data_IF_214297886150
#
_entry.id   IF_214297886150
#
_cell.length_a   1.000
_cell.length_b   1.000
_cell.length_c   1.000
_cell.angle_alpha   90.00
_cell.angle_beta   90.00
_cell.angle_gamma   90.00
#
_symmetry.space_group_name_H-M   'P 1'
#
loop_
_entity.id
_entity.type
_entity.pdbx_description
1 polymer ?
#
# COMPACT_ATOMS: atom_id res chain seq x y z
N UNK A 1 3.65 6.22 -32.42
CA UNK A 1 2.91 6.71 -31.60
C UNK A 1 1.45 5.82 -31.40
N UNK A 2 1.57 5.11 -30.72
CA UNK A 2 0.55 3.84 -30.68
C UNK A 2 0.06 4.13 -29.33
N UNK A 3 -1.64 4.29 -29.08
CA UNK A 3 -2.79 4.58 -28.18
C UNK A 3 -2.54 3.57 -27.02
N UNK A 4 -2.21 3.88 -25.84
CA UNK A 4 -1.91 2.52 -24.92
C UNK A 4 -2.35 2.95 -23.95
N UNK A 5 -3.91 1.97 -23.95
CA UNK A 5 -4.54 1.47 -22.65
C UNK A 5 -4.82 2.82 -21.87
N UNK A 6 -6.43 3.32 -21.77
CA UNK A 6 -7.03 3.98 -20.53
C UNK A 6 -7.63 3.04 -19.51
N UNK A 7 -6.87 2.66 -18.52
CA UNK A 7 -7.09 2.08 -17.13
C UNK A 7 -8.56 2.40 -16.92
N UNK A 8 -9.51 1.51 -16.51
CA UNK A 8 -10.90 1.38 -16.06
C UNK A 8 -10.63 1.33 -14.92
N UNK A 9 -10.36 2.26 -13.77
CA UNK A 9 -10.76 1.64 -12.67
C UNK A 9 -12.31 1.44 -12.15
N UNK A 10 -12.69 0.21 -12.03
CA UNK A 10 -13.92 -0.17 -11.29
C UNK A 10 -13.63 -0.69 -9.90
N UNK A 11 -14.19 0.94 -9.35
CA UNK A 11 -13.97 0.48 -7.39
C UNK A 11 -15.59 -0.08 -7.20
N UNK A 12 -14.66 -1.41 -6.87
CA UNK A 12 -16.30 -2.63 -6.09
C UNK A 12 -15.87 -2.87 -4.76
N UNK A 13 -17.39 -2.66 -4.31
CA UNK A 13 -17.23 -2.52 -2.54
C UNK A 13 -17.51 -4.19 -2.30
N UNK A 14 -16.64 -4.69 -1.00
CA UNK A 14 -17.44 -5.83 -0.56
C UNK A 14 -18.35 -5.28 0.32
N UNK A 15 -19.50 -5.81 -0.30
CA UNK A 15 -20.52 -5.87 0.24
C UNK A 15 -21.15 -7.66 0.15
N UNK A 16 -21.31 -8.45 0.92
CA UNK A 16 -21.30 -9.89 0.40
C UNK A 16 -22.78 -10.28 0.91
N UNK A 17 -23.45 -10.64 -0.54
CA UNK A 17 -24.11 -11.72 -0.45
C UNK A 17 -24.37 -12.80 -0.70
N UNK A 18 -24.39 -13.90 -0.55
CA UNK A 18 -24.54 -15.29 -0.66
C UNK A 18 -24.79 -15.96 -2.31
N UNK A 19 -23.95 -17.39 -2.12
CA UNK A 19 -24.01 -18.31 -3.18
C UNK A 19 -25.40 -18.38 -4.06
N UNK A 20 -24.82 -18.65 -5.28
CA UNK A 20 -25.92 -19.49 -6.09
C UNK A 20 -25.12 -20.21 -7.32
N UNK A 21 -25.59 -21.37 -7.50
CA UNK A 21 -24.78 -22.50 -8.25
C UNK A 21 -24.78 -22.06 -10.13
N UNK A 22 -23.54 -22.39 -10.42
CA UNK A 22 -23.72 -22.58 -12.66
C UNK A 22 -24.81 -23.35 -12.62
N UNK A 23 -25.35 -23.71 -14.34
CA UNK A 23 -24.16 -24.09 -15.17
C UNK A 23 -24.06 -22.81 -16.56
N UNK A 24 -22.98 -23.43 -17.03
CA UNK A 24 -22.70 -23.07 -18.81
C UNK A 24 -22.75 -24.38 -19.52
N UNK A 25 -22.72 -24.51 -20.74
CA UNK A 25 -22.81 -23.53 -21.99
C UNK A 25 -23.85 -24.05 -22.85
N UNK A 26 -24.05 -23.10 -23.96
CA UNK A 26 -23.90 -23.68 -25.17
C UNK A 26 -23.42 -22.47 -26.45
N UNK A 27 -22.89 -23.13 -27.71
CA UNK A 27 -21.73 -22.20 -28.87
C UNK A 27 -23.53 -22.45 -29.57
N UNK A 28 -23.32 -21.34 -30.09
CA UNK A 28 -23.96 -21.00 -31.89
C UNK A 28 -23.32 -19.70 -32.27
N UNK A 29 -23.25 -19.63 -33.04
CA UNK A 29 -23.18 -18.28 -34.39
C UNK A 29 -22.76 -17.14 -34.24
N UNK A 30 -21.54 -17.31 -35.57
CA UNK A 30 -20.45 -16.16 -36.07
C UNK A 30 -21.23 -15.22 -36.32
N UNK A 31 -21.35 -13.89 -37.04
CA UNK A 31 -21.89 -13.01 -37.82
C UNK A 31 -21.60 -11.59 -37.62
N UNK A 32 -21.43 -10.72 -38.90
CA UNK A 32 -19.93 -10.07 -39.57
C UNK A 32 -20.28 -8.68 -38.09
N UNK A 33 -18.74 -8.38 -38.06
CA UNK A 33 -18.56 -7.01 -37.81
C UNK A 33 -18.96 -5.56 -38.24
N UNK A 34 -19.49 -4.72 -37.67
CA UNK A 34 -19.73 -3.34 -38.00
C UNK A 34 -20.14 -2.03 -36.57
N UNK A 35 -19.20 -1.20 -36.52
CA UNK A 35 -19.87 0.11 -36.00
C UNK A 35 -19.21 -0.17 -34.66
N UNK A 36 -17.69 1.08 -34.21
CA UNK A 36 -17.52 2.07 -33.55
C UNK A 36 -17.49 1.58 -32.03
N UNK A 37 -15.98 1.87 -31.41
CA UNK A 37 -16.02 2.00 -30.15
C UNK A 37 -15.95 3.16 -29.39
N UNK A 38 -17.51 2.99 -29.17
CA UNK A 38 -18.12 4.51 -28.06
C UNK A 38 -17.32 4.19 -26.65
N UNK A 39 -16.79 5.40 -26.21
CA UNK A 39 -16.16 5.81 -25.31
C UNK A 39 -17.40 5.34 -24.19
N UNK A 40 -17.58 4.02 -23.66
CA UNK A 40 -17.78 3.72 -22.19
C UNK A 40 -17.00 4.16 -21.21
N UNK A 41 -17.27 5.26 -20.66
CA UNK A 41 -16.71 6.01 -19.53
C UNK A 41 -17.96 6.03 -18.53
N UNK A 42 -18.40 4.91 -17.90
CA UNK A 42 -19.08 4.74 -16.78
C UNK A 42 -18.44 4.81 -15.55
N UNK A 43 -18.02 5.87 -15.07
CA UNK A 43 -17.37 5.95 -13.94
C UNK A 43 -19.11 6.63 -12.90
N UNK A 44 -19.76 5.83 -12.97
CA UNK A 44 -20.97 5.84 -11.99
C UNK A 44 -20.72 6.55 -10.68
N UNK A 45 -21.63 7.52 -10.78
CA UNK A 45 -21.73 8.87 -10.03
C UNK A 45 -22.41 8.08 -8.64
N UNK A 46 -22.01 7.00 -8.69
CA UNK A 46 -22.52 6.31 -7.12
C UNK A 46 -21.88 5.88 -5.84
N UNK A 47 -20.45 6.66 -5.88
CA UNK A 47 -19.12 6.39 -4.54
C UNK A 47 -18.97 7.71 -4.12
N UNK A 48 -19.25 7.79 -2.65
CA UNK A 48 -18.72 9.34 -2.16
C UNK A 48 -17.18 9.35 -1.86
N UNK A 49 -16.35 10.57 -1.70
CA UNK A 49 -15.45 10.21 -1.52
C UNK A 49 -14.18 8.91 -0.58
N UNK A 50 -13.42 8.43 -1.07
CA UNK A 50 -12.29 7.33 -0.70
C UNK A 50 -11.63 7.85 0.07
N UNK A 51 -10.98 6.81 1.29
CA UNK A 51 -9.72 7.05 2.30
C UNK A 51 -8.63 6.92 0.96
N UNK A 52 -7.72 7.30 1.64
CA UNK A 52 -6.24 7.27 0.90
C UNK A 52 -5.64 5.65 1.49
N UNK A 53 -6.15 5.46 1.97
CA UNK A 53 -6.05 3.84 2.80
C UNK A 53 -6.68 2.69 1.55
N UNK A 54 -8.11 3.42 1.22
CA UNK A 54 -8.43 2.39 0.06
C UNK A 54 -7.78 3.06 -1.33
N UNK A 55 -7.66 4.05 -1.70
CA UNK A 55 -7.11 4.39 -2.57
C UNK A 55 -5.38 3.90 -3.38
N UNK A 56 -4.75 4.19 -1.89
CA UNK A 56 -3.46 3.47 -1.97
C UNK A 56 -3.47 1.56 -2.26
N UNK A 57 -4.59 0.94 -1.31
CA UNK A 57 -4.73 -0.37 -1.86
C UNK A 57 -5.58 -0.87 -2.94
N UNK A 58 -5.65 -0.11 -3.62
CA UNK A 58 -6.18 -0.26 -4.99
C UNK A 58 -4.82 0.04 -5.92
N UNK A 59 -4.42 1.03 -5.93
CA UNK A 59 -2.88 1.38 -6.78
C UNK A 59 -2.26 0.80 -6.82
N UNK A 60 -1.65 -0.51 -5.49
CA UNK A 60 -0.90 -1.50 -4.94
C UNK A 60 -1.19 -2.47 -5.34
N UNK A 61 -2.22 -3.11 -4.71
CA UNK A 61 -2.65 -4.13 -5.00
C UNK A 61 -4.13 -4.88 -4.94
N UNK A 62 -4.76 -4.09 -6.40
CA UNK A 62 -5.92 -4.33 -7.23
C UNK A 62 -5.66 -5.95 -7.77
N UNK A 63 -6.01 -6.97 -8.01
CA UNK A 63 -5.84 -8.00 -8.33
C UNK A 63 -5.52 -8.18 -9.88
N UNK A 64 -5.68 -6.98 -10.67
CA UNK A 64 -5.84 -7.03 -11.88
C UNK A 64 -4.99 -5.77 -12.10
N UNK A 65 -4.91 -4.58 -11.44
CA UNK A 65 -4.76 -3.47 -12.20
C UNK A 65 -3.63 -2.92 -11.24
N UNK A 66 -3.75 -3.45 -9.73
CA UNK A 66 -2.99 -2.96 -9.23
C UNK A 66 -1.12 -2.54 -9.54
N UNK A 67 0.15 -1.78 -8.90
CA UNK A 67 1.20 -1.89 -9.39
C UNK A 67 1.90 -3.05 -9.21
N UNK A 68 1.69 -3.45 -7.74
CA UNK A 68 2.48 -4.85 -7.47
C UNK A 68 2.08 -6.19 -8.31
N UNK A 69 0.73 -5.96 -8.79
CA UNK A 69 -0.09 -7.68 -8.74
C UNK A 69 -0.46 -7.62 -10.39
N UNK A 70 -0.11 -6.24 -10.92
CA UNK A 70 -0.36 -6.59 -12.25
C UNK A 70 0.58 -6.96 -12.88
N UNK A 71 0.12 -8.10 -13.85
CA UNK A 71 1.19 -9.39 -15.00
C UNK A 71 1.73 -8.69 -15.92
N UNK A 72 0.64 -7.29 -16.89
CA UNK A 72 1.06 -6.82 -17.95
C UNK A 72 2.04 -5.40 -17.83
N UNK A 73 2.06 -4.96 -16.93
CA UNK A 73 3.15 -4.24 -16.15
C UNK A 73 4.01 -4.99 -15.11
N UNK A 74 5.00 -5.61 -15.31
CA UNK A 74 5.92 -6.07 -14.51
C UNK A 74 7.23 -5.53 -14.11
N UNK A 75 6.62 -4.71 -12.83
CA UNK A 75 7.56 -3.55 -12.42
C UNK A 75 9.06 -4.17 -11.67
N UNK A 76 8.78 -5.73 -11.54
CA UNK A 76 10.16 -6.70 -11.30
C UNK A 76 11.13 -7.03 -12.70
N UNK A 77 12.37 -6.59 -12.50
CA UNK A 77 13.82 -7.44 -13.22
C UNK A 77 14.34 -6.04 -14.09
N UNK A 78 15.20 -7.13 -14.81
CA UNK A 78 15.98 -5.59 -15.77
C UNK A 78 15.51 -4.65 -16.48
N UNK A 79 14.29 -4.25 -16.82
CA UNK A 79 13.33 -3.29 -17.28
C UNK A 79 12.44 -3.08 -16.34
N UNK A 80 12.07 -3.17 -15.15
CA UNK A 80 10.96 -2.80 -14.48
C UNK A 80 11.58 -1.12 -13.67
N UNK A 81 10.10 -0.64 -13.39
CA UNK A 81 10.40 0.94 -12.75
C UNK A 81 11.22 1.22 -11.59
N UNK A 82 11.48 -0.58 -10.81
CA UNK A 82 12.08 -0.59 -9.26
C UNK A 82 13.42 -1.64 -9.75
N UNK A 83 14.54 -0.66 -9.70
CA UNK A 83 15.78 -1.20 -8.72
C UNK A 83 15.80 -1.44 -7.55
N UNK A 84 14.58 -1.03 -6.87
CA UNK A 84 14.28 -1.98 -5.60
C UNK A 84 15.09 -2.96 -4.80
N UNK A 85 16.34 -3.22 -4.03
CA UNK A 85 16.50 -4.07 -3.65
C UNK A 85 16.99 -5.85 -3.85
N UNK A 86 16.66 -6.09 -5.39
CA UNK A 86 17.57 -6.90 -4.92
C UNK A 86 19.42 -7.28 -4.84
N UNK A 87 19.39 -5.74 -5.12
CA UNK A 87 20.68 -5.06 -4.35
C UNK A 87 21.16 -4.56 -2.96
N UNK A 88 20.16 -4.91 -2.57
CA UNK A 88 20.42 -4.59 -0.71
C UNK A 88 19.92 -5.95 0.12
N UNK A 89 19.02 -6.83 -0.69
CA UNK A 89 18.77 -7.87 -0.52
C UNK A 89 20.28 -8.42 -0.65
N UNK A 90 20.86 -8.13 -1.64
CA UNK A 90 22.34 -8.51 -1.45
C UNK A 90 23.52 -8.09 -0.09
N UNK A 91 23.02 -7.17 0.25
CA UNK A 91 23.74 -6.41 1.50
C UNK A 91 23.56 -7.49 2.65
N UNK A 92 22.25 -8.16 2.61
CA UNK A 92 22.20 -8.98 3.78
C UNK A 92 22.63 -10.36 3.28
N UNK A 93 22.42 -10.67 1.73
CA UNK A 93 23.02 -12.20 1.47
C UNK A 93 24.92 -12.20 1.40
N UNK A 94 25.37 -10.67 1.57
CA UNK A 94 26.85 -10.81 1.60
C UNK A 94 26.94 -10.97 2.79
N UNK A 95 26.41 -9.99 3.55
CA UNK A 95 26.39 -10.42 5.30
C UNK A 95 26.46 -11.71 5.46
N UNK A 96 25.64 -12.88 5.05
CA UNK A 96 25.58 -14.04 5.45
C UNK A 96 26.18 -14.68 4.75
N UNK A 97 26.82 -14.51 3.56
CA UNK A 97 28.01 -14.98 2.99
C UNK A 97 29.43 -14.56 3.55
N UNK A 98 29.56 -13.50 4.35
CA UNK A 98 30.35 -13.33 4.73
C UNK A 98 30.70 -13.27 6.54
N UNK A 99 29.49 -14.09 6.97
CA UNK A 99 29.44 -14.58 8.42
C UNK A 99 29.19 -16.01 8.20
N UNK A 100 29.84 -16.96 8.36
CA UNK A 100 29.45 -18.43 8.21
C UNK A 100 29.16 -19.04 9.47
N UNK A 101 29.45 -18.02 10.26
CA UNK A 101 28.40 -18.89 11.68
C UNK A 101 26.70 -18.16 11.84
N UNK A 102 26.95 -17.39 10.95
CA UNK A 102 25.38 -16.87 11.24
C UNK A 102 24.75 -17.78 10.86
N UNK A 103 24.89 -17.97 8.69
CA UNK A 103 24.63 -19.01 8.32
C UNK A 103 24.47 -20.55 8.35
N UNK A 104 25.65 -20.90 9.21
CA UNK A 104 24.94 -22.23 9.39
C UNK A 104 23.97 -22.44 10.98
N UNK A 105 23.65 -21.09 11.73
CA UNK A 105 22.96 -21.41 12.89
C UNK A 105 21.16 -20.71 11.89
N UNK A 106 21.12 -20.74 11.12
CA UNK A 106 19.90 -20.91 10.01
C UNK A 106 19.33 -21.89 10.35
N UNK A 107 18.06 -21.91 11.15
CA UNK A 107 17.11 -23.71 10.41
C UNK A 107 16.11 -23.16 9.83
N UNK A 108 15.60 -22.61 9.82
CA UNK A 108 14.22 -21.65 8.89
C UNK A 108 14.16 -20.56 8.53
N UNK A 109 13.45 -19.66 7.18
CA UNK A 109 13.74 -18.68 6.69
C UNK A 109 11.50 -18.91 6.04
N UNK A 110 11.55 -17.68 6.73
CA UNK A 110 10.11 -17.26 6.63
C UNK A 110 9.99 -16.31 5.98
N UNK A 111 9.46 -16.47 4.71
CA UNK A 111 9.47 -14.92 3.65
C UNK A 111 7.63 -14.86 3.70
N UNK A 112 7.30 -13.39 4.32
CA UNK A 112 5.97 -12.88 4.43
C UNK A 112 5.79 -12.35 3.25
N UNK A 113 4.85 -13.18 1.95
CA UNK A 113 4.63 -12.60 0.72
C UNK A 113 3.44 -12.58 0.32
N UNK A 114 2.63 -11.60 0.03
CA UNK A 114 0.86 -11.49 -0.42
C UNK A 114 0.74 -12.62 -2.56
N UNK A 115 2.28 -11.93 -3.18
CA UNK A 115 2.12 -12.23 -4.45
C UNK A 115 2.62 -13.43 -4.78
N UNK A 116 1.46 -14.07 -5.23
CA UNK A 116 1.55 -15.62 -5.57
C UNK A 116 2.94 -15.61 -7.10
N UNK A 117 2.91 -14.59 -7.76
CA UNK A 117 4.18 -14.43 -8.22
C UNK A 117 5.53 -14.25 -8.09
N UNK A 118 5.77 -12.83 -7.21
CA UNK A 118 6.66 -12.73 -6.04
C UNK A 118 7.30 -13.84 -5.43
N UNK A 119 6.00 -14.63 -4.84
CA UNK A 119 6.48 -16.07 -3.94
C UNK A 119 7.27 -17.20 -5.09
N UNK A 120 6.95 -16.65 -6.24
CA UNK A 120 7.42 -18.48 -7.39
C UNK A 120 8.97 -17.85 -7.47
N UNK A 121 8.76 -16.36 -8.16
CA UNK A 121 10.18 -15.86 -8.21
C UNK A 121 10.92 -15.91 -7.32
N UNK A 122 10.86 -15.54 -5.85
CA UNK A 122 11.60 -15.53 -4.46
C UNK A 122 11.99 -17.29 -4.63
N UNK A 123 11.26 -18.16 -4.85
CA UNK A 123 11.65 -19.46 -4.42
C UNK A 123 12.53 -20.35 -5.97
N UNK A 124 12.67 -19.89 -7.08
CA UNK A 124 13.00 -20.22 -7.95
C UNK A 124 14.71 -19.27 -7.92
N UNK A 125 14.74 -18.47 -7.12
CA UNK A 125 15.99 -17.73 -6.74
C UNK A 125 16.99 -18.68 -5.55
N UNK A 126 15.87 -18.49 -4.85
CA UNK A 126 15.93 -18.94 -3.21
C UNK A 126 16.64 -20.82 -3.15
N UNK A 127 15.85 -21.23 -4.38
CA UNK A 127 15.88 -22.79 -3.78
C UNK A 127 17.41 -23.53 -4.37
N UNK A 128 18.23 -23.05 -5.11
CA UNK A 128 19.98 -23.88 -5.21
C UNK A 128 20.16 -23.38 -3.61
N UNK A 129 20.60 -22.12 -2.89
CA UNK A 129 21.08 -21.61 -2.58
C UNK A 129 20.50 -22.49 -0.74
N UNK A 130 19.27 -22.70 -0.73
CA UNK A 130 18.86 -23.26 0.44
C UNK A 130 19.04 -24.26 0.35
N UNK A 131 19.13 -25.12 -0.47
CA UNK A 131 19.59 -27.18 -0.92
C UNK A 131 20.89 -26.83 -0.23
N UNK A 132 21.76 -25.81 -0.80
CA UNK A 132 23.03 -25.81 -0.58
C UNK A 132 23.61 -25.80 1.07
N UNK A 133 22.42 -24.80 2.02
CA UNK A 133 22.84 -24.74 2.91
C UNK A 133 21.84 -25.49 3.96
N UNK A 134 21.06 -26.46 3.60
CA UNK A 134 20.03 -27.23 4.13
C UNK A 134 19.10 -26.08 4.84
N UNK A 135 18.42 -24.95 4.08
CA UNK A 135 17.37 -24.31 5.07
C UNK A 135 16.05 -24.73 5.10
N UNK A 136 15.31 -24.82 5.47
CA UNK A 136 13.87 -24.78 5.43
C UNK A 136 13.29 -23.58 4.87
N UNK A 137 12.81 -23.57 3.98
CA UNK A 137 12.05 -22.53 3.43
C UNK A 137 10.76 -22.30 3.34
N UNK A 138 9.81 -21.50 3.79
CA UNK A 138 8.38 -20.89 3.83
C UNK A 138 8.13 -20.11 3.36
N UNK A 139 7.45 -20.14 3.25
CA UNK A 139 6.09 -18.33 2.24
C UNK A 139 5.13 -18.91 2.94
N UNK A 140 4.39 -18.05 3.50
CA UNK A 140 3.19 -17.01 4.33
C UNK A 140 2.58 -15.77 3.91
N UNK A 141 1.18 -16.28 4.00
CA UNK A 141 0.41 -15.17 2.92
C UNK A 141 0.02 -13.34 4.24
N UNK A 142 0.76 -14.20 5.45
CA UNK A 142 0.49 -12.96 6.48
C UNK A 142 1.31 -13.46 7.26
N UNK A 143 1.77 -12.26 8.24
CA UNK A 143 3.26 -12.23 9.28
C UNK A 143 2.41 -13.21 10.73
N UNK A 144 1.19 -13.24 10.79
CA UNK A 144 0.14 -14.25 11.98
C UNK A 144 0.11 -15.69 11.34
N UNK A 145 0.61 -16.15 10.25
CA UNK A 145 0.52 -17.55 9.41
C UNK A 145 2.16 -18.40 10.55
N UNK A 146 2.85 -17.02 10.59
CA UNK A 146 4.91 -17.54 11.06
C UNK A 146 4.24 -17.60 12.68
N UNK A 147 4.24 -18.75 13.23
CA UNK A 147 4.23 -19.82 14.09
C UNK A 147 5.10 -18.89 15.68
N UNK A 148 4.75 -18.69 16.77
CA UNK A 148 5.99 -18.16 17.93
C UNK A 148 6.29 -18.98 18.23
N UNK A 149 7.77 -18.79 18.38
CA UNK A 149 8.69 -20.38 19.44
C UNK A 149 9.41 -19.71 20.10
N UNK A 150 9.39 -19.82 21.28
CA UNK A 150 10.21 -18.80 22.17
C UNK A 150 10.93 -19.69 22.43
N UNK A 151 11.22 -20.80 22.12
CA UNK A 151 12.90 -21.94 22.32
C UNK A 151 13.59 -21.36 20.68
N UNK A 152 13.46 -20.59 19.58
CA UNK A 152 14.02 -20.42 18.77
C UNK A 152 14.30 -18.93 18.54
N UNK A 153 15.81 -18.39 18.51
CA UNK A 153 16.07 -17.17 18.13
C UNK A 153 15.32 -16.21 16.69
N UNK A 154 14.35 -16.05 17.02
CA UNK A 154 13.75 -15.27 15.72
C UNK A 154 14.01 -14.05 15.11
N UNK A 155 14.94 -13.59 13.46
CA UNK A 155 15.59 -12.56 13.77
C UNK A 155 14.03 -12.11 12.19
N UNK A 156 13.69 -10.95 12.39
CA UNK A 156 12.51 -10.27 11.87
C UNK A 156 13.33 -9.25 10.81
N UNK A 157 13.54 -9.53 9.18
CA UNK A 157 13.80 -8.25 8.34
C UNK A 157 12.36 -7.56 7.94
N UNK A 158 12.06 -5.97 7.99
CA UNK A 158 11.72 -5.73 7.33
C UNK A 158 12.12 -4.32 6.27
N UNK A 159 12.46 -4.45 5.54
CA UNK A 159 13.49 -3.07 4.32
C UNK A 159 11.77 -2.63 3.11
N UNK A 160 12.08 -1.44 3.20
CA UNK A 160 11.12 -0.86 2.55
C UNK A 160 9.58 -1.42 2.42
N UNK A 161 9.35 -1.81 3.54
CA UNK A 161 8.08 -2.92 3.73
C UNK A 161 6.66 -1.91 4.61
N UNK A 162 7.23 -1.05 5.33
CA UNK A 162 6.23 -0.30 6.00
C UNK A 162 5.83 1.19 5.24
N UNK A 163 6.54 1.57 4.12
CA UNK A 163 6.61 2.80 3.22
C UNK A 163 5.22 2.52 2.10
N UNK A 164 5.20 1.38 2.11
CA UNK A 164 4.26 0.79 1.08
C UNK A 164 2.49 0.89 1.72
N UNK A 165 2.07 0.51 2.85
CA UNK A 165 1.67 -0.12 3.76
C UNK A 165 0.14 1.41 3.81
N UNK A 166 -1.28 0.70 3.62
CA UNK A 166 -1.96 1.79 3.48
C UNK A 166 -2.00 2.74 4.73
N UNK A 167 -2.42 3.79 4.14
CA UNK A 167 -2.62 4.74 5.40
C UNK A 167 -4.14 5.46 5.57
N UNK A 168 -4.36 6.22 6.73
CA UNK A 168 -5.59 7.56 6.57
C UNK A 168 -4.44 8.71 6.98
N UNK A 169 -5.01 9.55 6.19
CA UNK A 169 -4.67 11.08 6.15
C UNK A 169 -5.95 11.80 7.14
N UNK A 170 -5.66 12.00 8.08
CA UNK A 170 -6.44 13.16 9.49
C UNK A 170 -5.85 14.46 9.39
N UNK A 171 -7.05 14.50 9.30
CA UNK A 171 -6.85 16.28 10.02
C UNK A 171 -7.42 17.00 11.23
N UNK A 172 -6.21 17.50 11.99
CA UNK A 172 -7.03 18.14 13.16
C UNK A 172 -7.78 19.20 12.99
N UNK A 173 -9.21 19.51 13.50
CA UNK A 173 -10.32 20.59 13.68
C UNK A 173 -10.22 21.18 14.92
N UNK A 174 -11.46 22.11 15.39
CA UNK A 174 -11.65 22.22 16.71
C UNK A 174 -12.58 21.22 17.41
N UNK A 175 -13.17 20.16 16.29
CA UNK A 175 -13.86 19.74 17.14
C UNK A 175 -13.58 18.28 16.97
N UNK A 176 -12.16 17.72 16.19
CA UNK A 176 -11.81 16.52 16.87
C UNK A 176 -11.09 16.36 15.66
N UNK A 177 -11.22 15.16 15.07
CA UNK A 177 -9.96 14.25 13.94
C UNK A 177 -11.30 14.52 13.19
N UNK A 178 -11.01 14.83 11.63
CA UNK A 178 -11.66 14.71 11.08
C UNK A 178 -10.63 13.90 10.03
N UNK A 179 -10.77 12.92 8.26
CA UNK A 179 -10.30 12.45 7.74
C UNK A 179 -10.33 13.06 6.40
N UNK A 180 -8.87 13.08 5.61
CA UNK A 180 -8.80 14.06 4.54
C UNK A 180 -8.98 12.65 3.62
N UNK A 181 -9.95 12.81 2.60
CA UNK A 181 -10.34 11.92 1.56
C UNK A 181 -10.44 12.67 0.05
N UNK A 182 -10.25 11.05 -0.80
CA UNK A 182 -10.11 11.17 -2.15
C UNK A 182 -11.63 11.72 -2.76
N UNK A 183 -12.05 12.81 -3.48
CA UNK A 183 -12.91 12.93 -4.68
C UNK A 183 -12.50 12.88 -5.74
N UNK A 184 -13.54 12.51 -6.89
CA UNK A 184 -13.64 12.52 -7.94
C UNK A 184 -14.53 13.51 -8.35
N UNK A 185 -13.91 14.82 -9.44
CA UNK A 185 -14.32 15.27 -9.57
C UNK A 185 -15.07 15.25 -10.76
N UNK A 186 -16.62 15.60 -11.27
CA UNK A 186 -17.48 15.62 -12.45
C UNK A 186 -16.16 15.70 -13.82
N UNK A 187 -15.92 14.74 -14.92
CA UNK A 187 -15.48 14.70 -16.01
C UNK A 187 -16.23 16.00 -17.06
N UNK A 188 -16.11 17.18 -16.99
CA UNK A 188 -16.96 18.17 -17.33
C UNK A 188 -16.76 18.00 -19.47
N UNK A 189 -16.15 17.21 -19.82
CA UNK A 189 -16.35 16.50 -20.94
C UNK A 189 -17.40 15.07 -21.39
N UNK A 190 -17.64 14.34 -20.14
CA UNK A 190 -18.42 13.35 -19.80
C UNK A 190 -19.73 13.99 -20.10
N UNK A 191 -20.94 13.13 -21.61
CA UNK A 191 -21.63 13.48 -22.22
C UNK A 191 -22.49 13.68 -20.82
N UNK A 192 -23.10 15.09 -20.62
CA UNK A 192 -24.11 15.21 -19.47
C UNK A 192 -25.72 15.28 -20.31
N UNK A 193 -26.15 13.67 -19.85
CA UNK A 193 -27.58 13.82 -20.27
C UNK A 193 -28.47 14.56 -19.54
N UNK A 194 -28.09 15.66 -20.01
CA UNK A 194 -28.82 16.57 -19.11
C UNK A 194 -30.42 16.35 -19.71
N UNK A 195 -31.06 15.80 -19.38
CA UNK A 195 -32.81 16.32 -19.37
C UNK A 195 -32.85 18.27 -19.80
N UNK A 196 -33.55 18.21 -20.31
CA UNK A 196 -33.73 20.13 -21.74
C UNK A 196 -34.05 21.05 -20.60
N UNK A 197 -33.45 21.78 -20.39
CA UNK A 197 -33.38 23.55 -20.08
C UNK A 197 -34.26 24.21 -19.31
N UNK A 198 -34.76 25.28 -19.45
CA UNK A 198 -33.76 26.34 -19.83
C UNK A 198 -32.88 27.60 -18.99
N UNK A 199 -32.27 28.59 -20.07
CA UNK A 199 -31.49 29.49 -20.16
C UNK A 199 -30.45 29.95 -19.13
N UNK A 200 -29.33 30.57 -19.69
CA UNK A 200 -28.39 31.44 -19.22
C UNK A 200 -27.23 31.88 -21.02
N UNK A 201 -27.53 33.47 -20.76
CA UNK A 201 -27.21 34.06 -22.06
C UNK A 201 -25.71 33.21 -22.80
N UNK A 202 -25.56 33.60 -23.91
CA UNK A 202 -24.68 33.46 -25.05
C UNK A 202 -23.90 34.52 -24.67
N UNK A 203 -21.85 34.63 -24.40
CA UNK A 203 -21.34 34.91 -24.40
C UNK A 203 -19.70 34.71 -23.40
N UNK A 204 -19.25 33.44 -23.09
CA UNK A 204 -18.37 33.34 -22.71
C UNK A 204 -17.70 32.35 -23.94
N UNK A 205 -16.75 32.64 -24.22
CA UNK A 205 -15.95 32.09 -25.63
C UNK A 205 -15.40 30.25 -24.92
N UNK A 206 -15.66 29.60 -25.89
CA UNK A 206 -16.09 28.01 -25.55
C UNK A 206 -14.59 28.00 -25.11
N UNK A 207 -13.65 28.20 -26.12
CA UNK A 207 -12.63 27.72 -25.96
C UNK A 207 -11.58 28.16 -24.56
N UNK A 208 -12.20 29.76 -23.90
CA UNK A 208 -11.44 29.52 -22.41
C UNK A 208 -11.89 28.26 -21.85
N UNK A 209 -12.88 28.13 -21.90
CA UNK A 209 -13.49 26.86 -20.61
C UNK A 209 -13.23 25.62 -20.77
N UNK A 210 -12.52 25.25 -22.59
CA UNK A 210 -12.10 23.86 -22.89
C UNK A 210 -10.51 24.14 -22.43
N UNK A 211 -10.18 25.18 -22.67
CA UNK A 211 -8.58 24.89 -22.13
C UNK A 211 -7.94 25.15 -20.30
N UNK A 212 -9.06 25.78 -20.10
CA UNK A 212 -8.76 25.37 -18.27
C UNK A 212 -9.73 24.09 -17.35
N UNK A 213 -10.79 23.32 -18.60
CA UNK A 213 -11.27 22.03 -18.27
C UNK A 213 -10.15 21.35 -18.22
N UNK A 214 -9.79 21.13 -19.42
CA UNK A 214 -8.15 20.59 -19.44
C UNK A 214 -7.30 19.86 -18.79
N UNK A 215 -7.37 21.06 -17.34
CA UNK A 215 -6.40 20.91 -16.81
C UNK A 215 -6.49 20.70 -15.24
N UNK A 216 -7.68 20.74 -14.94
CA UNK A 216 -8.72 20.28 -13.93
C UNK A 216 -7.95 18.92 -13.31
N UNK A 217 -7.12 18.58 -12.11
CA UNK A 217 -6.90 17.47 -11.54
C UNK A 217 -8.17 16.05 -11.56
N UNK A 218 -8.03 15.01 -11.83
CA UNK A 218 -9.61 14.26 -11.82
C UNK A 218 -10.05 13.87 -10.18
N UNK A 219 -8.87 13.65 -9.42
CA UNK A 219 -9.01 13.94 -8.13
C UNK A 219 -8.42 14.62 -7.55
N UNK A 220 -9.11 15.31 -6.32
CA UNK A 220 -8.83 16.22 -4.96
C UNK A 220 -9.10 15.21 -3.99
N UNK A 221 -8.35 16.15 -2.89
CA UNK A 221 -8.34 16.01 -1.29
C UNK A 221 -9.56 16.43 -1.14
N UNK A 222 -10.07 16.45 0.30
CA UNK A 222 -11.89 17.07 0.11
C UNK A 222 -11.61 16.44 2.30
N UNK A 223 -11.86 17.22 3.25
CA UNK A 223 -11.93 16.65 4.16
C UNK A 223 -13.57 16.31 5.01
N UNK A 224 -13.31 15.06 5.21
CA UNK A 224 -14.66 14.80 5.77
C UNK A 224 -15.61 15.78 6.48
N UNK A 225 -16.88 15.33 6.26
CA UNK A 225 -17.95 16.79 6.51
C UNK A 225 -18.10 16.59 8.20
N UNK A 226 -17.93 15.05 8.88
CA UNK A 226 -18.17 14.70 10.21
C UNK A 226 -16.54 13.86 10.40
N UNK A 227 -16.21 13.68 11.52
CA UNK A 227 -15.42 12.66 11.93
C UNK A 227 -15.56 11.36 11.46
N UNK A 228 -15.02 10.74 10.81
CA UNK A 228 -14.97 8.97 10.42
C UNK A 228 -14.96 8.48 11.75
N UNK A 229 -15.29 7.20 11.25
CA UNK A 229 -15.03 5.66 12.64
C UNK A 229 -13.38 5.92 12.82
N UNK A 230 -12.59 5.83 11.70
CA UNK A 230 -11.34 5.78 11.44
C UNK A 230 -10.35 7.44 11.88
N UNK A 231 -11.05 8.22 11.73
CA UNK A 231 -10.22 9.21 12.33
C UNK A 231 -10.75 9.57 13.46
N UNK A 232 -11.66 9.00 14.33
CA UNK A 232 -12.07 9.05 15.98
C UNK A 232 -10.79 7.86 15.99
N UNK A 233 -11.17 6.86 16.30
CA UNK A 233 -10.14 5.85 16.78
C UNK A 233 -8.54 6.43 16.37
N UNK A 234 -8.14 6.64 15.29
CA UNK A 234 -7.27 7.17 14.69
C UNK A 234 -6.20 8.12 15.55
N UNK A 235 -7.26 8.89 15.09
CA UNK A 235 -6.63 10.13 15.47
C UNK A 235 -6.65 10.33 17.53
N UNK A 236 -6.73 9.21 18.01
CA UNK A 236 -6.61 8.96 19.61
C UNK A 236 -5.70 8.15 19.49
N UNK A 237 -5.38 7.47 18.84
CA UNK A 237 -4.60 5.94 19.41
C UNK A 237 -2.92 6.64 19.53
N UNK A 238 -2.66 7.43 19.87
CA UNK A 238 -1.29 7.48 20.44
C UNK A 238 -1.12 9.13 21.45
N UNK A 239 -0.79 9.07 22.08
CA UNK A 239 -0.87 10.61 22.60
C UNK A 239 -0.55 11.89 22.42
N UNK A 240 1.04 11.25 21.23
CA UNK A 240 1.63 12.13 20.45
C UNK A 240 0.49 12.88 19.60
N UNK A 241 -0.98 12.49 18.89
CA UNK A 241 -1.62 13.11 18.37
C UNK A 241 -2.28 14.06 19.16
N UNK A 242 -2.68 13.44 19.95
CA UNK A 242 -3.59 14.96 21.01
C UNK A 242 -3.21 15.67 21.30
N UNK A 243 -1.56 15.69 21.37
CA UNK A 243 -1.27 17.38 21.62
C UNK A 243 -0.94 18.00 20.07
N UNK A 244 -1.04 17.35 19.42
CA UNK A 244 -0.76 18.74 18.09
C UNK A 244 -1.79 19.96 18.29
N UNK A 245 -1.10 20.93 17.16
CA UNK A 245 -2.33 22.34 17.20
C UNK A 245 -3.36 21.58 16.15
N UNK A 246 -4.53 22.56 16.48
CA UNK A 246 -5.94 22.17 15.00
C UNK A 246 -5.16 22.70 13.66
N UNK A 247 -5.62 22.34 13.16
CA UNK A 247 -5.12 22.34 11.15
C UNK A 247 -3.49 21.20 11.05
N UNK A 248 -3.23 20.59 12.58
CA UNK A 248 -2.30 19.59 12.00
C UNK A 248 -2.33 18.39 11.14
N UNK A 249 -1.92 17.70 10.29
CA UNK A 249 -2.12 16.59 9.79
C UNK A 249 -1.26 15.64 10.19
N UNK A 250 -1.89 14.49 10.32
CA UNK A 250 -1.12 12.91 10.28
C UNK A 250 -1.17 11.86 9.69
N UNK A 251 -0.51 11.09 9.22
CA UNK A 251 -0.96 9.95 8.33
C UNK A 251 -0.38 8.72 9.11
N UNK A 252 -1.42 7.82 9.52
CA UNK A 252 -1.67 7.01 10.10
C UNK A 252 -1.82 5.72 9.76
N UNK A 253 -0.90 4.65 9.66
CA UNK A 253 -1.33 2.91 8.90
C UNK A 253 -1.83 2.37 10.17
N UNK A 254 -2.78 2.01 10.37
CA UNK A 254 -3.43 1.04 10.83
C UNK A 254 -2.50 -0.55 10.73
N UNK A 255 -2.49 -0.44 9.76
CA UNK A 255 -1.92 -1.81 9.26
C UNK A 255 -0.26 -2.20 9.85
N UNK A 256 0.76 -0.84 9.78
CA UNK A 256 1.70 -1.02 9.97
C UNK A 256 2.18 -0.88 11.68
N UNK A 257 1.09 -0.20 12.46
CA UNK A 257 0.67 -0.53 13.98
C UNK A 257 0.90 -1.96 14.22
N UNK A 258 -0.62 -2.87 13.11
CA UNK A 258 -0.96 -4.13 13.69
C UNK A 258 0.54 -5.15 13.38
N UNK A 259 1.03 -5.02 12.53
CA UNK A 259 2.45 -5.79 12.08
C UNK A 259 3.46 -5.55 13.03
N UNK A 260 3.88 -4.36 13.52
CA UNK A 260 4.88 -3.98 14.61
C UNK A 260 4.53 -4.24 15.61
N UNK A 261 3.05 -4.64 16.03
CA UNK A 261 3.11 -5.54 17.40
C UNK A 261 3.05 -6.91 17.42
N UNK A 262 2.69 -7.15 16.09
CA UNK A 262 2.82 -8.74 16.05
C UNK A 262 4.92 -9.03 15.68
N UNK A 263 5.55 -8.48 15.02
CA UNK A 263 6.49 -8.09 15.23
C UNK A 263 7.34 -8.59 16.72
N UNK A 264 6.28 -7.60 17.32
CA UNK A 264 6.85 -7.61 18.81
C UNK A 264 6.53 -8.69 19.52
N UNK A 265 5.44 -9.63 19.52
CA UNK A 265 4.67 -11.01 19.87
C UNK A 265 5.86 -12.18 19.04
N UNK A 266 6.33 -11.63 18.14
CA UNK A 266 7.10 -13.18 17.70
C UNK A 266 8.21 -12.72 18.55
N UNK A 267 9.02 -11.44 18.30
CA UNK A 267 10.15 -11.49 19.28
C UNK A 267 10.32 -11.31 20.87
N UNK A 268 8.89 -11.71 21.64
CA UNK A 268 8.75 -11.23 22.83
C UNK A 268 9.11 -12.29 23.43
N UNK A 269 9.91 -12.95 24.49
CA UNK A 269 9.72 -14.11 25.93
C UNK A 269 9.02 -14.19 26.82
N UNK A 270 7.79 -14.99 26.83
CA UNK A 270 6.67 -15.03 27.44
C UNK A 270 6.73 -14.64 28.96
N UNK A 271 8.02 -15.20 29.75
CA UNK A 271 8.26 -15.66 30.67
C UNK A 271 9.07 -14.98 31.78
N UNK A 272 10.32 -14.36 31.02
CA UNK A 272 11.35 -13.75 31.79
C UNK A 272 11.98 -14.49 32.55
N UNK A 273 12.24 -15.76 32.28
CA UNK A 273 12.91 -16.52 32.80
C UNK A 273 14.18 -17.04 31.92
N UNK A 274 14.93 -17.31 32.66
CA UNK A 274 16.70 -16.93 31.74
C UNK A 274 17.25 -18.40 30.87
N UNK A 275 15.71 -18.88 30.44
CA UNK A 275 15.69 -19.91 29.32
C UNK A 275 15.02 -19.26 27.86
N UNK A 276 14.49 -18.30 28.03
CA UNK A 276 13.56 -17.57 26.58
C UNK A 276 14.54 -16.81 26.02
N UNK A 277 14.20 -17.24 24.55
CA UNK A 277 15.79 -16.73 23.76
C UNK A 277 14.79 -15.63 23.25
N UNK A 278 15.22 -14.28 23.55
CA UNK A 278 14.38 -13.10 22.76
C UNK A 278 15.26 -12.98 21.01
N UNK A 279 14.32 -12.99 20.45
CA UNK A 279 14.59 -12.58 18.89
C UNK A 279 15.27 -10.87 19.39
N UNK A 280 15.35 -10.71 17.60
CA UNK A 280 15.56 -9.32 17.34
C UNK A 280 15.12 -8.65 16.12
N UNK A 281 14.05 -7.13 15.59
CA UNK A 281 14.21 -7.02 14.18
C UNK A 281 14.90 -5.61 13.56
N UNK A 282 15.56 -5.94 12.21
CA UNK A 282 15.77 -4.51 11.19
C UNK A 282 15.02 -4.39 10.75
N UNK A 283 14.40 -2.93 10.89
CA UNK A 283 13.25 -2.23 10.35
C UNK A 283 13.70 -1.37 9.46
N UNK A 284 14.09 -1.19 8.35
CA UNK A 284 14.31 -0.39 7.16
C UNK A 284 14.09 0.40 6.32
N UNK A 285 13.49 1.56 6.78
CA UNK A 285 12.18 2.60 6.09
C UNK A 285 12.74 3.85 5.86
N UNK A 286 12.02 4.44 5.09
CA UNK A 286 11.76 6.14 4.78
C UNK A 286 11.17 6.14 5.79
N UNK A 287 11.60 7.25 6.85
CA UNK A 287 10.62 7.42 7.80
C UNK A 287 11.64 8.72 9.12
N UNK A 288 11.03 8.47 10.24
CA UNK A 288 11.52 9.15 11.64
C UNK A 288 10.65 9.41 12.64
N UNK A 289 11.30 9.21 13.69
CA UNK A 289 10.33 9.36 15.06
C UNK A 289 9.56 10.82 15.39
N UNK A 290 8.41 10.63 14.12
CA UNK A 290 7.69 12.03 14.09
C UNK A 290 6.67 11.65 13.10
N UNK A 291 5.51 12.40 13.74
CA UNK A 291 4.00 12.23 12.97
C UNK A 291 4.61 13.11 11.48
N UNK A 292 3.93 12.63 10.92
CA UNK A 292 4.28 12.76 9.02
C UNK A 292 2.69 13.59 8.70
N UNK A 293 2.65 14.58 7.55
CA UNK A 293 1.00 14.89 7.46
C UNK A 293 1.27 15.18 5.99
N UNK A 294 2.60 15.11 4.77
CA UNK A 294 2.66 15.70 3.74
C UNK A 294 3.52 14.64 2.98
N UNK A 295 4.21 13.73 3.49
CA UNK A 295 4.90 12.85 2.87
C UNK A 295 4.55 11.52 1.65
N UNK A 296 3.34 11.55 1.49
CA UNK A 296 3.01 10.41 0.17
C UNK A 296 3.09 11.33 -1.11
N UNK A 297 3.81 10.17 -1.65
CA UNK A 297 4.62 10.56 -2.68
C UNK A 297 4.34 9.72 -4.22
N UNK A 298 4.05 9.69 -4.99
CA UNK A 298 4.47 8.61 -6.22
C UNK A 298 5.29 8.65 -7.17
N UNK A 299 6.39 7.37 -7.57
CA UNK A 299 7.33 7.28 -8.41
C UNK A 299 6.87 6.73 -9.27
N UNK A 300 7.24 7.35 -10.85
CA UNK A 300 7.45 6.45 -12.25
C UNK A 300 8.87 6.99 -13.05
N UNK A 301 9.51 5.47 -13.06
CA UNK A 301 10.74 5.89 -13.96
C UNK A 301 11.73 6.75 -12.91
N UNK A 302 11.88 6.49 -11.76
CA UNK A 302 12.57 7.14 -11.31
C UNK A 302 12.80 8.97 -10.81
N UNK A 303 11.33 9.45 -11.00
CA UNK A 303 10.43 10.22 -11.04
C UNK A 303 9.44 10.91 -9.95
N UNK A 304 9.84 11.80 -9.20
CA UNK A 304 8.59 12.24 -8.38
C UNK A 304 7.36 12.38 -9.79
N UNK A 305 6.35 11.97 -9.29
CA UNK A 305 5.17 12.31 -9.74
C UNK A 305 3.72 12.48 -9.27
N UNK A 306 2.70 13.48 -9.82
CA UNK A 306 1.98 13.93 -9.12
C UNK A 306 1.12 12.36 -8.67
N UNK A 307 0.85 12.19 -7.07
CA UNK A 307 -0.20 10.75 -6.41
C UNK A 307 -1.59 10.66 -7.65
N UNK A 308 -2.02 11.04 -8.03
CA UNK A 308 -2.93 10.54 -9.24
C UNK A 308 -2.87 10.49 -10.60
N UNK A 309 -1.23 10.57 -10.99
CA UNK A 309 -1.00 9.96 -12.08
C UNK A 309 -1.19 8.68 -12.46
N UNK A 310 -1.71 8.30 -13.75
CA UNK A 310 -1.86 6.88 -13.94
C UNK A 310 -2.01 6.09 -12.78
N UNK A 311 -3.07 6.01 -11.95
CA UNK A 311 -3.29 4.82 -10.89
C UNK A 311 -3.00 3.84 -11.05
N UNK A 312 -2.38 2.70 -9.76
CA UNK A 312 -1.71 1.27 -10.80
C UNK A 312 -0.73 1.60 -11.19
N UNK A 313 -0.01 2.41 -11.94
CA UNK A 313 1.41 2.63 -12.61
C UNK A 313 2.26 3.20 -11.97
N UNK A 314 2.02 3.75 -11.17
CA UNK A 314 3.12 4.66 -10.02
C UNK A 314 3.49 3.28 -8.95
N UNK A 315 4.62 3.84 -8.34
CA UNK A 315 4.78 3.05 -6.86
C UNK A 315 4.28 4.59 -6.09
N UNK A 316 3.62 3.97 -4.76
CA UNK A 316 3.02 4.66 -4.08
C UNK A 316 3.47 4.77 -2.38
N UNK A 317 4.37 5.85 -1.72
CA UNK A 317 4.84 5.62 -0.29
C UNK A 317 4.91 6.51 0.10
N UNK A 318 4.92 6.26 1.49
CA UNK A 318 4.41 7.50 2.76
C UNK A 318 6.05 7.48 3.37
N UNK A 319 6.31 8.85 4.25
CA UNK A 319 7.32 8.18 5.26
C UNK A 319 7.00 7.58 6.47
N UNK A 320 7.64 6.27 7.19
CA UNK A 320 7.41 5.87 8.05
C UNK A 320 7.74 6.36 9.29
N UNK A 321 6.20 6.55 10.37
CA UNK A 321 6.57 7.43 11.86
C UNK A 321 7.34 5.99 12.43
N UNK A 322 8.15 6.30 13.07
CA UNK A 322 9.02 5.03 13.66
C UNK A 322 8.63 5.00 14.94
N UNK A 323 7.87 6.06 15.87
CA UNK A 323 7.65 6.66 17.09
C UNK A 323 6.23 5.92 17.52
N UNK A 324 5.38 5.99 16.44
CA UNK A 324 4.30 5.04 16.13
C UNK A 324 4.56 3.49 16.06
N UNK A 325 5.31 3.15 15.57
CA UNK A 325 5.77 1.56 15.54
C UNK A 325 6.18 1.39 16.67
N UNK A 326 6.72 1.95 17.68
CA UNK A 326 7.54 2.05 18.44
C UNK A 326 6.11 2.18 19.99
N UNK A 327 5.16 3.18 20.10
CA UNK A 327 3.87 2.95 20.32
C UNK A 327 3.55 1.10 20.19
N UNK A 328 3.41 0.61 19.36
CA UNK A 328 2.66 -0.61 18.91
C UNK A 328 3.49 -1.83 19.89
N UNK A 329 4.40 -1.57 20.07
CA UNK A 329 5.04 -2.57 20.92
C UNK A 329 5.62 -2.40 22.83
N UNK A 330 5.16 -0.79 22.81
CA UNK A 330 5.31 -0.44 24.19
C UNK A 330 5.06 -1.23 25.18
N UNK A 331 3.52 -1.50 25.24
CA UNK A 331 2.93 -2.71 26.22
C UNK A 331 3.68 -4.04 26.17
N UNK A 332 4.55 -4.69 25.08
CA UNK A 332 5.38 -5.23 25.38
C UNK A 332 6.70 -5.50 26.09
N UNK A 333 6.95 -4.51 26.48
CA UNK A 333 8.34 -4.29 27.63
C UNK A 333 9.46 -4.35 26.73
N UNK A 334 9.64 -4.67 25.58
CA UNK A 334 11.04 -4.79 24.43
C UNK A 334 11.73 -3.73 24.22
N UNK A 335 12.05 -3.60 25.86
CA UNK A 335 13.30 -1.95 25.54
C UNK A 335 15.00 -3.03 25.60
N UNK A 336 15.10 -2.66 23.41
CA UNK A 336 16.12 -2.94 23.13
C UNK A 336 16.25 -4.19 22.29
N UNK A 337 15.50 -4.66 21.57
CA UNK A 337 15.30 -5.68 20.96
C UNK A 337 14.45 -5.17 19.71
N UNK A 338 14.79 -3.94 18.82
CA UNK A 338 13.95 -3.19 17.91
C UNK A 338 15.08 -1.91 17.39
N UNK A 339 15.87 -2.55 16.50
CA UNK A 339 16.38 -1.25 15.79
C UNK A 339 16.22 -0.72 14.45
N UNK A 340 16.10 0.84 14.82
CA UNK A 340 15.30 1.31 13.52
C UNK A 340 16.21 1.98 13.00
N UNK A 341 16.86 1.87 11.45
CA UNK A 341 17.82 2.55 10.99
C UNK A 341 17.15 3.47 9.64
N UNK A 342 17.20 4.30 10.23
CA UNK A 342 16.41 5.57 9.11
C UNK A 342 17.71 5.98 7.95
N UNK A 343 17.11 5.34 7.05
CA UNK A 343 17.74 5.46 5.45
C UNK A 343 17.52 6.70 5.32
N UNK A 344 18.79 7.61 5.37
CA UNK A 344 18.55 9.06 4.78
C UNK A 344 19.76 8.49 3.44
N UNK A 345 18.96 8.29 2.85
CA UNK A 345 19.75 8.66 1.21
C UNK A 345 19.52 9.88 0.18
#
# INVERSE_FOLDING_TARGET
>A
MKDLGSVKLRIYSPTGKSESVRPEPTRDSLGPASSNPGSDTSFSETTGPISFSTYMQMCLSHPTDGYYTNPAHAVFGSKGDFITSPEISQVFGEVFEHFPAGRAAVNAIHLVETSNAMQRMQEERLQSTAKKYGWDVQWHSSLQDVAHDTQVYTMVLAHEFFDALPFHLLEKTKEGWNEVLIASVPDPTAPKILKSSPSLPDNASENIIRGVLETSPRFRQVLSRSPTVASSLLGTSSPRFQKLPVGSRVEISPSAFKIAHRIGELLHSHNGTAEDVAGCALIVDYGGEKAYGSSFRAFKDHKIVDVFHRPGECDLTTNVDFAYLKDAIADLGMFGCLSFSQVII
#
